data_IF_791497064783
#
_entry.id   IF_791497064783
#
_cell.length_a   1.000
_cell.length_b   1.000
_cell.length_c   1.000
_cell.angle_alpha   90.00
_cell.angle_beta   90.00
_cell.angle_gamma   90.00
#
_symmetry.space_group_name_H-M   'P 1'
#
loop_
_entity.id
_entity.type
_entity.pdbx_description
1 polymer ?
#
# COMPACT_ATOMS: atom_id res chain seq x y z
N UNK A 1 4.31 2.69 -3.84
CA UNK A 1 4.80 3.58 -2.86
C UNK A 1 3.80 4.66 -2.62
N UNK A 2 3.88 4.71 -1.21
CA UNK A 2 2.78 6.48 -0.34
C UNK A 2 3.23 7.70 -0.98
N UNK A 3 2.60 7.71 -2.27
CA UNK A 3 2.50 8.92 -2.74
C UNK A 3 1.36 10.35 -1.79
N UNK A 4 0.94 9.37 -0.63
CA UNK A 4 0.21 10.25 -0.17
C UNK A 4 -0.28 8.99 1.15
N UNK A 5 0.02 9.68 2.34
CA UNK A 5 -0.33 9.14 3.99
C UNK A 5 -1.11 9.95 4.31
N UNK A 6 -1.36 9.80 5.93
CA UNK A 6 -2.48 10.28 6.78
C UNK A 6 -1.80 11.62 7.07
N UNK A 7 -0.60 12.40 6.98
CA UNK A 7 -0.08 13.57 7.27
C UNK A 7 -0.28 14.69 6.35
N UNK A 8 -1.23 14.21 5.12
CA UNK A 8 -1.31 14.86 3.66
C UNK A 8 -0.22 15.20 2.91
N UNK A 9 0.95 15.06 3.42
CA UNK A 9 2.05 15.61 2.12
C UNK A 9 2.46 14.43 1.40
N UNK A 10 1.94 15.38 -0.06
CA UNK A 10 2.26 14.58 -0.94
C UNK A 10 3.84 14.64 -1.44
N UNK A 11 3.76 13.17 -2.05
CA UNK A 11 5.27 13.07 -2.60
C UNK A 11 5.86 13.07 -3.88
N UNK A 12 5.31 14.30 -4.60
CA UNK A 12 5.19 14.60 -5.97
C UNK A 12 4.63 16.21 -5.74
N UNK A 13 5.01 16.94 -7.30
CA UNK A 13 4.70 18.90 -7.76
C UNK A 13 3.06 18.46 -7.76
N UNK A 14 2.32 18.89 -6.84
CA UNK A 14 0.95 18.85 -7.32
C UNK A 14 0.11 19.96 -7.21
N UNK A 15 -0.19 20.38 -8.59
CA UNK A 15 -0.83 21.78 -8.43
C UNK A 15 -2.27 21.94 -7.28
N UNK A 16 -2.88 20.67 -6.86
CA UNK A 16 -3.98 21.28 -5.69
C UNK A 16 -3.34 21.96 -4.30
N UNK A 17 -1.89 21.14 -3.95
CA UNK A 17 -1.86 22.26 -2.97
C UNK A 17 0.05 22.69 -2.56
N UNK A 18 0.16 23.11 -1.51
CA UNK A 18 1.48 23.41 -1.40
C UNK A 18 2.13 22.82 -0.35
N UNK A 19 1.53 21.88 0.37
CA UNK A 19 1.54 20.66 1.33
C UNK A 19 2.20 19.45 0.96
N UNK A 20 3.64 19.56 -0.34
CA UNK A 20 4.18 18.96 -1.14
C UNK A 20 5.88 18.82 -0.92
N UNK A 21 6.30 17.77 -1.50
CA UNK A 21 7.58 17.89 -1.92
C UNK A 21 8.13 19.36 -2.30
N UNK A 22 7.56 20.43 -3.11
CA UNK A 22 7.90 21.48 -3.44
C UNK A 22 7.81 22.62 -2.56
N UNK A 23 7.86 22.44 -1.30
CA UNK A 23 7.51 23.17 0.20
C UNK A 23 8.42 22.55 1.00
N UNK A 24 9.46 21.51 0.59
CA UNK A 24 10.36 21.06 1.38
C UNK A 24 11.93 21.66 0.84
N UNK A 25 13.14 21.07 1.72
CA UNK A 25 14.22 21.67 1.54
C UNK A 25 14.79 20.96 0.35
N UNK A 26 14.22 19.67 0.49
CA UNK A 26 14.72 18.77 -0.83
C UNK A 26 13.44 18.78 -1.81
N UNK A 27 13.39 19.44 -2.90
CA UNK A 27 12.08 19.30 -4.00
C UNK A 27 12.42 18.81 -4.72
N UNK A 28 12.41 16.93 -4.67
CA UNK A 28 12.38 16.33 -5.96
C UNK A 28 11.02 16.00 -5.63
N UNK A 29 11.00 15.89 -6.67
CA UNK A 29 9.65 14.75 -7.67
C UNK A 29 9.69 13.27 -7.56
N UNK A 30 9.86 12.78 -5.74
CA UNK A 30 9.59 11.54 -5.25
C UNK A 30 9.17 10.78 -5.85
N UNK A 31 7.61 10.54 -6.80
CA UNK A 31 6.91 9.86 -7.70
C UNK A 31 7.36 10.15 -8.68
N UNK A 32 7.62 11.00 -9.17
CA UNK A 32 8.60 10.67 -10.92
C UNK A 32 9.76 9.56 -10.49
N UNK A 33 11.11 10.06 -9.80
CA UNK A 33 11.98 9.47 -9.40
C UNK A 33 11.67 8.09 -9.22
N UNK A 34 10.86 7.48 -8.02
CA UNK A 34 10.59 6.23 -8.22
C UNK A 34 9.79 5.34 -9.11
N UNK A 35 8.76 5.86 -10.25
CA UNK A 35 8.87 5.84 -11.27
C UNK A 35 9.93 5.66 -12.63
N UNK A 36 10.66 6.15 -12.68
CA UNK A 36 11.64 6.14 -13.90
C UNK A 36 12.44 5.44 -13.32
N UNK A 37 13.22 4.92 -11.71
CA UNK A 37 13.87 3.99 -11.45
C UNK A 37 12.75 2.48 -11.61
N UNK A 38 12.04 2.55 -11.45
CA UNK A 38 11.17 1.31 -10.90
C UNK A 38 11.25 0.59 -12.72
N UNK A 39 11.28 1.26 -13.86
CA UNK A 39 11.41 1.39 -15.29
C UNK A 39 12.39 0.76 -15.61
N UNK A 40 13.52 1.37 -15.53
CA UNK A 40 15.10 1.12 -15.28
C UNK A 40 15.47 0.00 -14.65
N UNK A 41 14.63 -0.68 -13.32
CA UNK A 41 14.82 -1.94 -13.14
C UNK A 41 13.95 -2.86 -13.63
N UNK A 42 13.19 -2.27 -14.67
CA UNK A 42 12.31 -3.77 -15.42
C UNK A 42 10.93 -3.96 -14.54
N UNK A 43 11.02 -2.93 -13.25
CA UNK A 43 9.50 -3.42 -12.35
C UNK A 43 8.61 -2.33 -12.62
N UNK A 44 7.33 -3.00 -12.13
CA UNK A 44 6.61 -2.35 -12.80
C UNK A 44 5.90 -1.47 -11.23
N UNK A 45 5.87 0.37 -11.35
CA UNK A 45 5.28 0.81 -10.59
C UNK A 45 3.82 0.67 -10.21
N UNK A 46 3.73 0.94 -8.55
CA UNK A 46 2.56 1.35 -7.94
C UNK A 46 2.53 2.49 -6.87
N UNK A 47 1.26 3.06 -6.97
CA UNK A 47 0.89 4.06 -6.11
C UNK A 47 -0.31 3.39 -5.19
N UNK A 48 0.54 3.89 -3.62
CA UNK A 48 -0.55 4.11 -2.85
C UNK A 48 -1.51 5.53 -2.49
N UNK A 49 -2.17 5.62 -2.31
CA UNK A 49 -2.94 6.55 -1.97
C UNK A 49 -4.29 6.57 -0.38
N UNK A 50 -3.77 7.19 0.76
CA UNK A 50 -4.56 7.07 1.54
C UNK A 50 -5.38 8.67 1.66
N UNK A 51 -7.39 7.80 1.77
CA UNK A 51 -7.99 8.91 1.74
C UNK A 51 -8.12 10.14 3.03
N UNK A 52 -7.57 9.69 4.23
CA UNK A 52 -7.52 10.06 5.09
C UNK A 52 -6.46 11.14 5.20
N UNK A 53 -6.56 12.52 5.45
CA UNK A 53 -5.24 13.57 5.45
C UNK A 53 -5.70 14.39 7.15
N UNK A 54 -6.85 13.51 7.88
CA UNK A 54 -7.05 13.81 9.31
C UNK A 54 -8.19 14.79 9.50
N UNK A 55 -9.08 14.85 10.71
CA UNK A 55 -10.35 15.36 10.73
C UNK A 55 -10.93 16.65 10.67
N UNK A 56 -10.06 17.35 10.40
CA UNK A 56 -10.32 18.78 9.65
C UNK A 56 -9.86 18.49 8.16
N UNK A 57 -9.35 18.17 7.37
CA UNK A 57 -8.85 18.04 6.13
C UNK A 57 -10.22 17.26 4.89
N UNK A 58 -10.85 15.83 5.70
CA UNK A 58 -11.77 15.39 5.04
C UNK A 58 -12.70 15.80 5.33
N UNK A 59 -13.43 17.00 5.84
CA UNK A 59 -14.57 17.97 6.53
C UNK A 59 -14.22 18.78 5.13
N UNK A 60 -13.40 19.05 4.63
CA UNK A 60 -13.45 20.61 3.83
C UNK A 60 -13.85 20.73 2.47
N UNK A 61 -15.07 21.28 2.43
CA UNK A 61 -16.10 21.51 1.53
C UNK A 61 -15.42 21.02 0.11
N UNK A 62 -14.09 21.54 -0.31
CA UNK A 62 -13.64 20.79 -1.61
C UNK A 62 -13.02 19.60 -1.20
N UNK A 63 -12.68 19.06 0.01
CA UNK A 63 -11.61 17.62 -0.18
C UNK A 63 -12.16 16.79 -1.16
N UNK A 64 -13.37 16.81 -1.53
CA UNK A 64 -13.76 15.75 -2.84
C UNK A 64 -12.97 16.07 -4.32
N UNK A 65 -13.15 16.98 -4.85
CA UNK A 65 -12.71 18.04 -5.94
C UNK A 65 -11.09 17.85 -5.47
N UNK A 66 -10.42 17.84 -4.44
CA UNK A 66 -9.39 17.85 -4.51
C UNK A 66 -8.37 16.85 -4.13
N UNK A 67 -9.28 15.54 -4.04
CA UNK A 67 -8.90 13.93 -4.16
C UNK A 67 -9.00 13.56 -5.77
N UNK A 68 -10.26 14.20 -6.37
CA UNK A 68 -9.93 13.88 -7.39
C UNK A 68 -9.44 14.08 -8.45
N UNK A 69 -8.80 15.73 -8.24
CA UNK A 69 -7.80 16.18 -8.74
C UNK A 69 -6.28 15.79 -8.80
N UNK A 70 -6.34 14.91 -7.81
CA UNK A 70 -5.00 14.09 -7.27
C UNK A 70 -4.95 12.91 -7.82
N UNK A 71 -6.06 12.09 -7.73
CA UNK A 71 -6.14 10.99 -8.68
C UNK A 71 -6.09 11.27 -10.42
N UNK A 72 -6.60 11.99 -10.49
CA UNK A 72 -5.98 12.76 -11.69
C UNK A 72 -5.00 13.19 -12.66
N UNK A 73 -4.21 13.71 -11.63
CA UNK A 73 -2.66 14.18 -11.61
C UNK A 73 -1.95 12.52 -11.67
N UNK A 74 -2.21 11.82 -10.54
CA UNK A 74 -1.44 10.42 -10.51
C UNK A 74 -1.51 9.45 -11.69
N UNK A 75 -3.35 9.88 -12.22
CA UNK A 75 -3.25 8.89 -13.68
C UNK A 75 -2.89 9.44 -15.37
N UNK A 76 -2.20 10.71 -14.65
CA UNK A 76 -2.00 11.28 -16.08
C UNK A 76 -0.32 11.53 -15.95
N UNK A 77 0.29 12.24 -15.13
CA UNK A 77 1.55 12.52 -15.36
C UNK A 77 2.53 11.57 -14.93
N UNK A 78 2.31 10.31 -14.92
CA UNK A 78 3.38 9.63 -14.59
C UNK A 78 3.44 8.53 -15.52
N UNK A 79 3.01 8.25 -16.10
CA UNK A 79 2.89 7.08 -17.37
C UNK A 79 2.03 5.97 -16.78
N UNK A 80 1.95 4.92 -17.54
CA UNK A 80 1.28 3.06 -17.23
C UNK A 80 1.78 3.35 -15.93
N UNK A 81 0.48 3.09 -14.56
CA UNK A 81 0.71 2.85 -13.58
C UNK A 81 -0.16 1.60 -13.40
N UNK A 82 0.45 0.43 -13.05
CA UNK A 82 -0.41 -0.83 -13.10
C UNK A 82 -1.39 -1.19 -11.74
N UNK A 83 -0.70 -0.41 -10.74
CA UNK A 83 -1.32 -1.21 -9.60
C UNK A 83 -1.91 0.42 -8.84
N UNK A 84 -2.80 0.60 -8.28
CA UNK A 84 -3.04 2.22 -7.63
C UNK A 84 -4.25 1.49 -6.05
N UNK A 85 -3.11 1.08 -5.02
CA UNK A 85 -3.65 1.03 -3.72
C UNK A 85 -3.88 2.26 -3.04
N UNK A 86 -5.83 2.18 -2.48
CA UNK A 86 -7.01 3.40 -2.19
C UNK A 86 -6.95 2.58 -0.73
N UNK A 87 -6.47 3.75 0.08
CA UNK A 87 -6.31 2.88 1.90
C UNK A 87 -7.49 3.79 2.21
N UNK A 88 -7.82 3.55 3.57
CA UNK A 88 -8.74 3.97 4.39
C UNK A 88 -10.21 4.84 3.76
N UNK A 89 -10.83 4.47 3.26
CA UNK A 89 -12.12 4.38 2.45
C UNK A 89 -13.32 4.65 3.51
N UNK A 90 -13.13 4.05 4.70
CA UNK A 90 -14.12 4.99 5.48
C UNK A 90 -13.67 6.37 6.10
N UNK A 91 -12.56 6.85 5.50
CA UNK A 91 -12.59 8.27 6.00
C UNK A 91 -12.43 9.02 4.56
N UNK A 92 -12.71 8.53 3.44
CA UNK A 92 -13.40 9.40 2.21
C UNK A 92 -14.04 10.70 2.49
N UNK A 93 -14.23 11.71 1.71
CA UNK A 93 -14.88 12.64 1.84
C UNK A 93 -16.67 11.98 1.97
N UNK A 94 -17.76 12.08 2.61
CA UNK A 94 -18.74 11.71 2.70
C UNK A 94 -19.84 11.83 1.26
N UNK A 95 -19.33 12.70 0.37
CA UNK A 95 -19.93 12.90 -0.83
C UNK A 95 -18.77 11.75 -1.84
N UNK A 96 -18.19 11.34 -1.62
CA UNK A 96 -17.32 10.69 -2.58
C UNK A 96 -17.24 9.16 -2.30
N UNK A 97 -17.74 8.21 -3.06
CA UNK A 97 -18.10 7.13 -3.05
C UNK A 97 -17.03 6.13 -3.80
N UNK A 98 -16.79 5.14 -3.14
CA UNK A 98 -15.84 4.17 -3.74
C UNK A 98 -16.15 3.80 -5.45
N UNK A 99 -17.00 3.53 -5.95
CA UNK A 99 -17.39 3.70 -7.41
C UNK A 99 -16.90 4.86 -8.03
N UNK A 100 -16.68 6.21 -7.31
CA UNK A 100 -16.13 7.22 -8.54
C UNK A 100 -14.95 7.68 -7.77
N UNK A 101 -14.01 7.08 -7.15
CA UNK A 101 -12.74 6.52 -7.06
C UNK A 101 -12.46 5.50 -7.83
N UNK A 102 -12.79 4.45 -8.11
CA UNK A 102 -12.81 3.47 -9.26
C UNK A 102 -12.40 4.19 -10.46
N UNK A 103 -13.62 4.59 -11.01
CA UNK A 103 -13.77 5.16 -12.38
C UNK A 103 -13.09 6.38 -12.61
N UNK A 104 -12.43 6.97 -11.58
CA UNK A 104 -11.51 7.92 -11.63
C UNK A 104 -10.14 7.39 -12.12
N UNK A 105 -10.08 6.51 -11.72
CA UNK A 105 -8.72 5.72 -11.82
C UNK A 105 -9.00 4.97 -13.31
N UNK A 106 -9.93 3.96 -13.11
CA UNK A 106 -10.12 3.38 -14.40
C UNK A 106 -9.83 3.92 -16.07
N UNK A 107 -10.74 4.75 -16.02
CA UNK A 107 -10.86 5.84 -16.86
C UNK A 107 -9.75 5.98 -17.70
N UNK A 108 -8.71 6.34 -17.22
CA UNK A 108 -7.74 6.83 -17.38
C UNK A 108 -6.57 5.22 -17.65
N UNK A 109 -6.37 4.50 -17.11
CA UNK A 109 -5.48 3.45 -16.24
C UNK A 109 -6.14 2.28 -16.34
N UNK A 110 -7.05 1.99 -17.38
CA UNK A 110 -7.53 0.63 -17.57
C UNK A 110 -7.44 -0.49 -17.56
N UNK A 111 -6.31 -0.71 -17.17
CA UNK A 111 -5.33 -2.50 -17.30
C UNK A 111 -4.79 -2.14 -15.80
N UNK A 112 -5.18 -0.87 -14.74
CA UNK A 112 -4.65 -0.73 -13.68
C UNK A 112 -5.38 -1.62 -12.40
N UNK A 113 -4.81 -2.55 -12.09
CA UNK A 113 -5.34 -2.95 -10.65
C UNK A 113 -5.73 -1.71 -9.21
N UNK A 114 -7.00 -1.77 -9.43
CA UNK A 114 -7.59 -0.93 -8.17
C UNK A 114 -8.00 -1.40 -7.31
N UNK A 115 -7.26 -1.55 -5.85
CA UNK A 115 -7.06 -1.90 -4.82
C UNK A 115 -7.42 -1.18 -3.90
N UNK A 116 -9.06 -1.16 -3.26
CA UNK A 116 -9.86 -0.62 -2.51
C UNK A 116 -9.00 -1.12 -0.93
N UNK A 117 -8.46 -0.82 -0.19
CA UNK A 117 -7.98 -1.60 1.19
C UNK A 117 -9.44 -2.23 1.79
N UNK A 118 -9.60 -3.38 2.28
CA UNK A 118 -10.92 -3.75 2.84
C UNK A 118 -10.43 -3.52 4.59
N UNK A 119 -9.38 -3.05 5.20
CA UNK A 119 -8.51 -3.05 6.64
C UNK A 119 -7.94 -4.54 6.96
N UNK A 120 -7.60 -4.86 8.32
CA UNK A 120 -7.29 -5.99 8.93
C UNK A 120 -8.85 -6.45 9.02
N UNK A 121 -8.14 -7.64 7.86
CA UNK A 121 -9.38 -9.00 8.14
C UNK A 121 -8.69 -10.24 7.30
N UNK A 122 -9.76 -11.06 7.19
CA UNK A 122 -9.16 -12.46 6.85
C UNK A 122 -9.73 -12.52 5.55
N UNK A 123 -10.17 -11.16 4.56
CA UNK A 123 -11.09 -11.47 2.95
C UNK A 123 -12.02 -12.47 3.02
N UNK A 124 -12.92 -12.73 4.03
CA UNK A 124 -14.22 -12.73 4.26
C UNK A 124 -15.11 -11.53 3.92
N UNK A 125 -14.61 -10.40 4.01
CA UNK A 125 -15.80 -9.69 3.87
C UNK A 125 -15.33 -8.68 3.06
N UNK A 126 -16.21 -8.22 1.88
CA UNK A 126 -16.28 -6.94 0.41
C UNK A 126 -16.58 -5.56 1.69
N UNK A 127 -15.58 -4.60 2.20
CA UNK A 127 -16.29 -3.65 2.75
C UNK A 127 -16.51 -2.54 1.48
N UNK A 128 -15.30 -2.31 0.68
CA UNK A 128 -15.28 -1.16 -0.25
C UNK A 128 -15.71 -2.55 -1.58
N UNK A 129 -16.27 -1.51 -2.63
CA UNK A 129 -16.63 -2.44 -3.74
C UNK A 129 -17.32 -1.45 -4.76
N UNK A 130 -16.66 -0.72 -5.95
CA UNK A 130 -15.78 -2.16 -6.53
C UNK A 130 -14.22 -1.74 -6.43
N UNK A 131 -13.60 -3.30 -6.60
CA UNK A 131 -12.14 -3.59 -6.03
C UNK A 131 -11.88 -4.68 -7.40
N UNK A 132 -10.40 -4.37 -7.80
CA UNK A 132 -10.11 -5.64 -8.37
C UNK A 132 -9.43 -7.05 -7.38
N UNK A 133 -9.04 -6.44 -5.70
CA UNK A 133 -8.86 -7.33 -5.23
C UNK A 133 -8.87 -7.16 -3.88
N UNK A 134 -9.05 -7.95 -3.21
CA UNK A 134 -9.44 -8.37 -1.62
C UNK A 134 -8.20 -8.38 -1.02
N UNK A 135 -7.95 -8.06 0.36
CA UNK A 135 -6.93 -7.75 1.44
C UNK A 135 -7.51 -8.85 2.69
N UNK A 136 -6.70 -8.65 3.17
CA UNK A 136 -6.09 -8.44 4.82
C UNK A 136 -5.24 -7.87 5.85
N UNK A 137 -4.57 -7.44 5.12
CA UNK A 137 -3.23 -6.11 5.26
C UNK A 137 -2.12 -7.86 6.19
N UNK A 138 -1.55 -7.33 6.95
CA UNK A 138 -1.60 -8.53 7.97
C UNK A 138 -2.17 -10.07 8.60
N UNK A 139 -2.90 -9.70 8.03
CA UNK A 139 -4.09 -10.58 8.40
C UNK A 139 -3.98 -11.84 7.32
N UNK A 140 -3.77 -13.01 7.91
CA UNK A 140 -3.85 -14.40 6.63
C UNK A 140 -5.06 -14.61 6.32
N UNK A 141 -4.96 -15.41 5.35
CA UNK A 141 -6.39 -15.71 4.34
C UNK A 141 -7.27 -16.95 5.95
N UNK A 142 -8.76 -17.25 5.59
CA UNK A 142 -8.81 -18.32 6.46
C UNK A 142 -8.18 -19.34 6.35
N UNK A 143 -8.23 -20.14 7.54
CA UNK A 143 -7.32 -21.69 7.42
C UNK A 143 -7.73 -22.91 6.32
N UNK A 144 -9.34 -22.75 6.10
CA UNK A 144 -10.10 -23.30 5.06
C UNK A 144 -9.99 -22.86 3.46
N UNK A 145 -8.80 -21.62 3.46
CA UNK A 145 -8.52 -21.00 2.26
C UNK A 145 -9.30 -19.47 2.03
N UNK A 146 -8.50 -19.04 0.93
CA UNK A 146 -9.11 -17.48 0.38
C UNK A 146 -10.57 -18.43 -0.87
N UNK A 147 -11.43 -17.41 -0.90
CA UNK A 147 -13.11 -18.01 -1.72
C UNK A 147 -12.74 -16.79 -2.81
N UNK A 148 -12.22 -17.22 -4.39
CA UNK A 148 -11.57 -15.56 -4.78
C UNK A 148 -12.82 -15.19 -5.65
N UNK A 149 -14.21 -16.25 -5.78
CA UNK A 149 -15.54 -16.05 -6.54
C UNK A 149 -16.32 -15.47 -5.34
N UNK A 150 -17.00 -14.14 -5.94
CA UNK A 150 -17.37 -13.34 -5.01
C UNK A 150 -19.16 -13.12 -5.93
N UNK A 151 -20.37 -13.16 -5.31
CA UNK A 151 -21.37 -12.44 -5.99
C UNK A 151 -22.13 -11.38 -5.28
N UNK A 152 -21.55 -9.93 -5.96
CA UNK A 152 -21.86 -8.79 -5.73
C UNK A 152 -23.32 -8.42 -6.14
N UNK A 153 -24.36 -8.31 -5.86
CA UNK A 153 -25.35 -7.52 -6.69
C UNK A 153 -25.67 -8.62 -7.77
N UNK A 154 -25.94 -9.62 -7.66
CA UNK A 154 -26.26 -10.75 -8.50
C UNK A 154 -25.31 -11.26 -9.87
N UNK A 155 -23.74 -10.58 -9.85
CA UNK A 155 -23.22 -10.59 -10.60
C UNK A 155 -21.69 -11.07 -9.72
N UNK A 156 -21.74 -11.89 -10.80
CA UNK A 156 -19.60 -13.30 -10.28
C UNK A 156 -18.54 -12.41 -10.62
N UNK A 157 -17.49 -12.27 -9.39
CA UNK A 157 -16.57 -11.40 -9.77
C UNK A 157 -15.68 -12.62 -9.08
N UNK A 158 -14.44 -12.14 -9.74
CA UNK A 158 -12.94 -12.86 -9.74
C UNK A 158 -12.17 -12.09 -8.93
N UNK A 159 -12.03 -12.05 -7.60
CA UNK A 159 -11.56 -10.99 -6.27
C UNK A 159 -10.28 -12.17 -5.79
N UNK A 160 -9.40 -12.08 -6.88
CA UNK A 160 -7.97 -12.51 -5.73
C UNK A 160 -7.61 -11.90 -4.50
N UNK A 161 -6.72 -12.53 -3.70
CA UNK A 161 -6.31 -12.11 -2.39
C UNK A 161 -4.95 -11.29 -2.26
N UNK A 162 -4.89 -10.20 -1.72
CA UNK A 162 -3.18 -9.69 -1.61
C UNK A 162 -3.23 -9.89 -0.43
N UNK A 163 -1.67 -10.45 0.18
CA UNK A 163 -1.32 -10.06 1.93
C UNK A 163 -0.34 -9.52 1.83
N UNK A 164 -0.41 -8.62 3.12
CA UNK A 164 0.74 -7.52 3.45
C UNK A 164 1.27 -7.51 4.42
N UNK A 165 2.69 -8.42 4.18
CA UNK A 165 3.17 -8.15 5.88
C UNK A 165 4.50 -7.00 5.76
N UNK A 166 4.18 -6.47 6.92
CA UNK A 166 5.55 -5.77 7.25
C UNK A 166 6.60 -6.62 7.13
N UNK A 167 7.76 -6.00 6.95
CA UNK A 167 9.05 -6.63 6.99
C UNK A 167 10.01 -6.75 8.38
N UNK A 168 9.42 -5.50 9.31
CA UNK A 168 10.03 -4.76 10.26
C UNK A 168 9.33 -4.72 11.71
N UNK A 169 9.36 -4.54 12.62
CA UNK A 169 9.03 -4.08 14.09
C UNK A 169 9.11 -3.25 14.81
N UNK A 170 8.88 -2.78 15.76
CA UNK A 170 8.65 -1.35 16.47
C UNK A 170 8.05 -1.10 18.01
N UNK A 171 9.48 -1.81 18.81
CA UNK A 171 8.82 -1.56 20.13
C UNK A 171 7.21 -2.09 20.35
N UNK A 172 7.07 -1.01 21.57
CA UNK A 172 5.78 -1.38 22.01
C UNK A 172 4.41 -1.15 21.64
N UNK A 173 4.71 0.06 20.24
CA UNK A 173 3.55 0.86 19.80
C UNK A 173 2.88 -0.69 18.41
N UNK A 174 1.62 -0.33 18.77
CA UNK A 174 0.54 -1.55 17.96
C UNK A 174 0.99 -0.29 16.57
N UNK A 175 1.41 -0.42 15.25
CA UNK A 175 0.99 -0.43 14.55
C UNK A 175 0.22 -1.25 13.30
N UNK A 176 0.68 -2.73 13.55
CA UNK A 176 0.09 -3.60 13.61
C UNK A 176 0.08 -4.81 14.19
N UNK A 177 -0.72 -5.19 14.54
CA UNK A 177 -0.54 -6.93 15.75
C UNK A 177 -0.34 -7.99 14.46
N UNK A 178 1.12 -8.15 14.72
CA UNK A 178 1.92 -9.33 13.99
C UNK A 178 2.32 -10.49 14.63
N UNK A 179 2.05 -11.65 13.58
CA UNK A 179 2.48 -13.01 14.98
C UNK A 179 3.94 -12.83 15.21
N UNK A 180 4.96 -11.91 14.67
CA UNK A 180 6.34 -11.78 14.79
C UNK A 180 6.36 -10.93 15.84
N UNK A 181 5.74 -10.40 16.55
CA UNK A 181 5.24 -8.33 17.11
C UNK A 181 5.14 -7.57 16.90
N UNK A 182 4.80 -6.62 17.52
CA UNK A 182 4.40 -5.47 17.18
C UNK A 182 5.41 -4.88 15.69
N UNK A 183 4.44 -4.92 14.51
CA UNK A 183 4.72 -4.39 13.04
C UNK A 183 4.73 -3.03 13.19
N UNK A 184 5.55 -2.61 11.65
CA UNK A 184 5.62 -1.37 11.44
C UNK A 184 5.90 -0.98 10.27
N UNK A 185 4.82 -0.36 9.51
CA UNK A 185 4.71 0.07 8.03
C UNK A 185 5.84 0.68 7.77
N UNK A 186 6.59 2.03 8.58
CA UNK A 186 7.69 3.15 8.46
C UNK A 186 8.82 2.38 9.43
N UNK A 187 9.81 3.16 8.49
CA UNK A 187 11.24 2.77 8.99
C UNK A 187 11.52 3.81 10.34
N UNK A 188 11.58 3.42 11.61
CA UNK A 188 12.59 4.25 12.35
C UNK A 188 13.63 4.24 12.49
N UNK A 189 14.46 5.00 11.80
CA UNK A 189 16.32 5.01 11.84
C UNK A 189 16.70 5.38 12.63
N UNK A 190 18.01 5.20 13.16
CA UNK A 190 18.52 5.45 14.44
C UNK A 190 18.75 7.02 14.60
N UNK A 191 19.52 7.23 15.72
CA UNK A 191 20.24 9.18 16.15
C UNK A 191 19.08 9.52 15.81
N UNK A 192 17.84 10.08 15.65
CA UNK A 192 16.12 10.51 16.43
C UNK A 192 16.00 9.70 17.64
N UNK A 193 15.55 11.14 18.79
CA UNK A 193 14.95 10.55 20.34
C UNK A 193 14.28 9.45 20.42
N UNK A 194 13.70 8.73 19.47
CA UNK A 194 12.90 7.29 19.52
C UNK A 194 13.58 6.11 19.34
N UNK A 195 13.59 5.32 19.82
CA UNK A 195 13.85 3.75 19.44
C UNK A 195 13.35 3.43 18.02
N UNK A 196 14.75 2.90 17.36
CA UNK A 196 14.63 2.41 16.08
C UNK A 196 13.81 1.14 15.87
N UNK A 197 13.19 1.15 14.39
CA UNK A 197 12.36 -0.08 13.94
C UNK A 197 13.87 -1.02 13.86
N UNK A 198 12.76 -3.05 13.76
CA UNK A 198 13.95 -3.57 13.60
C UNK A 198 13.36 -4.50 12.11
N UNK A 199 14.36 -4.85 11.55
CA UNK A 199 13.71 -6.05 10.39
C UNK A 199 13.34 -7.27 11.80
N UNK A 200 12.43 -7.83 10.91
CA UNK A 200 11.36 -9.05 11.44
C UNK A 200 12.86 -9.98 11.00
N UNK A 201 13.02 -11.34 11.62
CA UNK A 201 13.94 -13.00 11.16
C UNK A 201 13.18 -13.08 9.91
N UNK A 202 14.56 -13.58 9.32
CA UNK A 202 13.85 -14.14 7.87
C UNK A 202 12.70 -15.30 7.74
N UNK A 203 13.34 -16.00 8.16
CA UNK A 203 12.63 -17.57 8.66
C UNK A 203 11.00 -17.38 9.20
N UNK A 204 11.33 -16.85 10.23
CA UNK A 204 9.83 -16.73 10.52
C UNK A 204 8.96 -15.82 9.42
N UNK A 205 8.98 -14.81 8.82
CA UNK A 205 8.40 -14.11 7.89
C UNK A 205 8.40 -14.92 6.61
N UNK A 206 9.30 -15.71 5.84
CA UNK A 206 9.21 -16.70 4.96
C UNK A 206 8.11 -17.61 5.13
N UNK A 207 8.21 -17.91 6.58
CA UNK A 207 7.11 -18.92 7.04
C UNK A 207 5.26 -18.84 7.30
N UNK A 208 5.32 -16.91 7.23
CA UNK A 208 4.23 -16.63 7.26
C UNK A 208 3.92 -16.09 6.26
N UNK A 209 4.49 -16.00 5.11
CA UNK A 209 4.44 -15.73 3.79
C UNK A 209 4.28 -16.71 2.98
N UNK A 210 4.27 -17.91 3.49
CA UNK A 210 3.86 -19.25 2.69
C UNK A 210 2.88 -19.86 3.32
N UNK A 211 2.29 -19.80 4.21
CA UNK A 211 1.22 -19.71 5.24
C UNK A 211 -0.19 -18.70 4.40
N UNK A 212 0.31 -17.46 3.84
CA UNK A 212 -0.83 -17.11 2.83
C UNK A 212 -1.04 -17.87 1.52
N UNK A 213 0.22 -17.63 0.59
CA UNK A 213 0.10 -18.38 -0.28
C UNK A 213 -0.83 -19.90 -0.42
N UNK A 214 0.03 -20.52 0.92
CA UNK A 214 -0.78 -22.07 1.02
C UNK A 214 -2.56 -21.75 1.58
N UNK A 215 -2.86 -21.00 1.95
CA UNK A 215 -4.29 -20.75 2.11
C UNK A 215 -5.17 -19.72 0.82
N UNK A 216 -4.23 -19.51 -0.40
CA UNK A 216 -4.91 -18.70 -1.42
C UNK A 216 -4.42 -17.65 -1.98
N UNK A 217 -4.04 -16.86 -0.90
CA UNK A 217 -3.16 -15.44 -1.58
C UNK A 217 -2.35 -15.86 -2.78
N UNK A 218 -2.89 -15.00 -3.73
CA UNK A 218 -2.38 -15.17 -4.93
C UNK A 218 -1.07 -14.09 -5.32
N UNK A 219 -1.09 -12.69 -4.58
CA UNK A 219 -0.12 -12.15 -4.26
C UNK A 219 -0.18 -11.87 -2.65
N UNK A 220 1.58 -11.24 -2.93
CA UNK A 220 2.16 -10.86 -1.13
C UNK A 220 2.90 -9.38 -1.42
N UNK A 221 2.42 -8.22 -1.13
CA UNK A 221 3.31 -7.14 -0.75
C UNK A 221 4.18 -6.90 0.04
N UNK A 222 5.01 -7.20 0.40
CA UNK A 222 5.83 -6.99 1.97
C UNK A 222 6.13 -5.54 1.54
N UNK A 223 5.91 -4.72 3.08
CA UNK A 223 5.85 -3.04 3.35
C UNK A 223 7.38 -3.06 3.56
N UNK A 224 8.08 -2.70 2.91
CA UNK A 224 9.01 -2.14 3.74
C UNK A 224 9.45 -0.51 3.04
N UNK A 225 10.63 0.31 3.94
CA UNK A 225 10.20 2.16 3.94
C UNK A 225 11.91 2.06 4.00
N UNK A 226 11.85 3.37 3.46
CA UNK A 226 13.63 4.47 3.86
C UNK A 226 13.42 4.70 5.12
N UNK A 227 14.44 4.84 5.60
CA UNK A 227 14.33 5.88 6.63
C UNK A 227 14.88 6.99 6.04
N UNK A 228 15.46 8.09 7.32
CA UNK A 228 15.21 9.34 7.61
C UNK A 228 16.23 10.24 6.40
N UNK A 229 17.38 9.28 6.18
CA UNK A 229 18.53 9.63 5.11
C UNK A 229 17.72 9.45 3.35
N UNK A 230 16.86 9.16 3.17
CA UNK A 230 16.10 8.67 2.25
C UNK A 230 16.50 7.10 1.37
N UNK A 231 16.92 6.38 2.25
CA UNK A 231 17.85 5.10 1.81
C UNK A 231 17.02 4.29 2.66
N UNK A 232 16.69 2.87 1.60
CA UNK A 232 16.92 1.55 2.97
C UNK A 232 18.14 1.57 3.57
N UNK A 233 18.12 0.93 4.81
CA UNK A 233 18.69 0.93 5.70
C UNK A 233 19.69 -0.49 5.01
N UNK A 234 21.08 -0.80 4.58
CA UNK A 234 21.55 -1.74 4.48
C UNK A 234 21.23 -2.84 4.93
N UNK A 235 20.71 -3.10 6.49
CA UNK A 235 20.40 -4.47 6.79
C UNK A 235 19.29 -4.73 6.69
N UNK A 236 17.78 -4.00 5.98
CA UNK A 236 16.42 -4.15 5.61
C UNK A 236 16.97 -4.21 4.28
N UNK A 237 18.29 -3.74 3.55
CA UNK A 237 17.93 -4.16 1.97
C UNK A 237 18.40 -5.65 2.11
N UNK A 238 19.52 -6.21 2.93
CA UNK A 238 19.99 -7.35 3.23
C UNK A 238 19.21 -8.19 3.26
N UNK A 239 18.24 -7.81 4.42
CA UNK A 239 16.98 -8.69 4.62
C UNK A 239 16.12 -9.41 3.36
N UNK A 240 15.70 -8.18 3.08
CA UNK A 240 14.86 -8.62 1.72
C UNK A 240 15.50 -9.28 0.76
N UNK A 241 16.87 -9.21 0.57
CA UNK A 241 16.83 -10.06 -0.78
C UNK A 241 17.35 -11.55 0.16
N UNK A 242 17.52 -11.95 1.22
CA UNK A 242 17.83 -13.17 2.28
C UNK A 242 15.84 -13.69 2.11
N UNK A 243 15.40 -12.35 2.09
CA UNK A 243 13.74 -13.15 2.41
C UNK A 243 13.30 -13.83 0.61
N UNK A 244 14.15 -13.23 -0.50
CA UNK A 244 13.26 -13.55 -2.08
C UNK A 244 14.39 -14.58 -1.99
N UNK A 245 15.21 -15.20 -1.70
CA UNK A 245 16.20 -16.43 -1.64
C UNK A 245 15.26 -17.28 -0.74
N UNK A 246 14.55 -17.30 0.49
CA UNK A 246 13.81 -17.93 1.48
C UNK A 246 12.67 -18.39 0.59
N UNK A 247 12.61 -17.30 -0.02
CA UNK A 247 10.74 -17.66 -0.46
C UNK A 247 11.23 -18.42 -1.92
N UNK A 248 12.12 -18.16 -3.36
CA UNK A 248 12.33 -18.74 -4.56
C UNK A 248 11.93 -20.23 -4.51
N UNK A 249 12.36 -21.14 -3.55
CA UNK A 249 11.90 -22.64 -4.37
C UNK A 249 10.41 -22.77 -3.63
N UNK A 250 10.34 -22.20 -3.19
CA UNK A 250 8.83 -22.09 -2.98
C UNK A 250 7.94 -21.61 -3.77
N UNK A 251 8.15 -20.20 -4.32
CA UNK A 251 7.38 -19.40 -5.85
C UNK A 251 7.59 -20.20 -7.05
N UNK A 252 8.48 -21.09 -7.63
CA UNK A 252 8.96 -21.85 -8.83
C UNK A 252 8.18 -22.91 -8.71
N UNK A 253 7.48 -23.31 -7.97
CA UNK A 253 6.49 -24.49 -7.85
C UNK A 253 4.83 -24.64 -8.36
#
# INVERSE_FOLDING_TARGET
>A
MTVRHTSDFLLWDSATTHCDVMASPVATDVARAFVRECRRQGIAPGFYYCMWGGPKWNTRPNARAVILAQLHELTTLFGEIPLFWIDMMLWAPPDLTAQQVYDAIKSRQRNAVVHLNQHVQDGTQIRYFPTDVLNGEITLPPLNGHQPYRTVEGKRYYLPYEFEPVSQGWGLRRVADTPLGPGSWFTYGAGRGFEASRAFPVRPLAKWIKQAYDRGASNVLVAAAPDHTGRLRPEDAEQLVRLGRALGPYLNR
#
